data_IF_678154123429
#
_entry.id   IF_678154123429
#
_cell.length_a   1.000
_cell.length_b   1.000
_cell.length_c   1.000
_cell.angle_alpha   90.00
_cell.angle_beta   90.00
_cell.angle_gamma   90.00
#
_symmetry.space_group_name_H-M   'P 1'
#
loop_
_entity.id
_entity.type
_entity.pdbx_description
1 polymer ?
#
# COMPACT_ATOMS: atom_id res chain seq x y z
N UNK A 1 -17.70 -2.90 -9.97
CA UNK A 1 -17.19 -2.61 -9.08
C UNK A 1 -16.02 -2.93 -8.28
N UNK A 2 -14.96 -2.83 -8.60
CA UNK A 2 -13.61 -3.28 -7.56
C UNK A 2 -13.01 -2.24 -7.11
N UNK A 3 -13.28 -0.98 -6.84
CA UNK A 3 -13.05 0.12 -6.20
C UNK A 3 -12.69 -0.24 -5.30
N UNK A 4 -11.43 0.25 -4.17
CA UNK A 4 -11.42 -0.09 -2.60
C UNK A 4 -12.06 1.39 -2.10
N UNK A 5 -13.24 0.73 -1.71
CA UNK A 5 -13.66 2.16 -0.25
C UNK A 5 -13.88 1.98 0.86
N UNK A 6 -15.12 2.96 1.39
CA UNK A 6 -15.18 2.25 2.69
C UNK A 6 -15.71 1.39 3.44
N UNK A 7 -16.91 0.87 2.41
CA UNK A 7 -17.67 -0.06 2.18
C UNK A 7 -17.32 -1.36 2.05
N UNK A 8 -16.28 -1.48 1.38
CA UNK A 8 -15.33 -2.80 0.90
C UNK A 8 -14.46 -2.96 2.07
N UNK A 9 -13.75 -2.06 2.29
CA UNK A 9 -13.04 -2.37 3.48
C UNK A 9 -13.75 -2.52 4.97
N UNK A 10 -14.71 -1.82 5.24
CA UNK A 10 -15.77 -2.27 6.58
C UNK A 10 -16.00 -4.08 6.47
N UNK A 11 -15.89 -4.98 5.55
CA UNK A 11 -15.66 -6.38 5.50
C UNK A 11 -14.52 -6.83 5.96
N UNK A 12 -13.35 -6.08 5.71
CA UNK A 12 -12.32 -6.73 6.07
C UNK A 12 -11.87 -6.85 7.89
N UNK A 13 -10.80 -7.43 8.48
CA UNK A 13 -10.87 -7.51 9.56
C UNK A 13 -10.35 -6.10 10.01
N UNK A 14 -10.66 -5.95 11.37
CA UNK A 14 -10.65 -4.22 12.07
C UNK A 14 -9.45 -3.58 12.29
N UNK A 15 -8.15 -4.75 11.75
CA UNK A 15 -6.96 -4.52 12.08
C UNK A 15 -6.12 -4.82 10.51
N UNK A 16 -6.93 -4.94 9.30
CA UNK A 16 -6.87 -4.36 8.01
C UNK A 16 -5.80 -3.38 7.45
N UNK A 17 -4.76 -3.96 6.53
CA UNK A 17 -3.91 -2.48 6.07
C UNK A 17 -4.66 -2.19 4.51
N UNK A 18 -4.76 -1.37 4.37
CA UNK A 18 -4.44 -1.18 2.67
C UNK A 18 -3.81 -0.64 2.57
N UNK A 19 -2.98 -1.49 1.14
CA UNK A 19 -2.13 -1.20 0.41
C UNK A 19 -1.93 -1.38 -0.90
N UNK A 20 -0.83 -0.29 -1.62
CA UNK A 20 -0.94 0.46 -2.98
C UNK A 20 0.24 0.64 -3.24
N UNK A 21 1.04 0.07 -4.56
CA UNK A 21 2.05 -0.21 -5.39
C UNK A 21 2.14 1.46 -5.81
N UNK A 22 1.35 2.18 -6.06
CA UNK A 22 1.92 3.32 -6.74
C UNK A 22 1.98 3.52 -8.25
N UNK A 23 1.74 4.46 -8.99
CA UNK A 23 0.61 5.53 -8.93
C UNK A 23 -0.54 5.24 -8.48
N UNK A 24 -1.72 5.96 -8.07
CA UNK A 24 -2.71 5.73 -7.71
C UNK A 24 -3.63 6.66 -8.31
N UNK A 25 -4.73 6.29 -8.95
CA UNK A 25 -5.61 7.14 -9.39
C UNK A 25 -6.65 7.29 -8.63
N UNK A 26 -6.99 7.77 -7.63
CA UNK A 26 -7.27 9.00 -6.60
C UNK A 26 -9.37 8.65 -7.12
N UNK A 27 -10.29 7.93 -6.54
CA UNK A 27 -11.61 7.92 -7.12
C UNK A 27 -11.74 7.18 -7.60
N UNK A 28 -10.90 6.54 -8.75
CA UNK A 28 -10.92 4.93 -9.42
C UNK A 28 -10.79 3.64 -9.01
N UNK A 29 -9.55 3.02 -8.71
CA UNK A 29 -9.33 1.92 -8.04
C UNK A 29 -9.52 1.77 -6.47
N UNK A 30 -8.93 3.04 -5.75
CA UNK A 30 -9.58 3.74 -4.77
C UNK A 30 -9.75 4.92 -4.14
N UNK A 31 -10.96 5.09 -3.09
CA UNK A 31 -11.52 6.40 -2.73
C UNK A 31 -10.14 7.23 -1.76
N UNK A 32 -9.96 8.26 -1.99
CA UNK A 32 -9.25 8.88 -1.29
C UNK A 32 -8.97 8.99 0.46
N UNK A 33 -10.87 8.75 1.02
CA UNK A 33 -10.70 8.22 2.70
C UNK A 33 -10.02 6.98 2.39
N UNK A 34 -9.84 6.26 1.83
CA UNK A 34 -9.54 4.88 2.18
C UNK A 34 -7.92 4.93 2.02
N UNK A 35 -7.19 5.58 1.12
CA UNK A 35 -5.53 6.07 0.56
C UNK A 35 -5.14 7.13 1.75
N UNK A 36 -6.09 7.94 2.40
CA UNK A 36 -5.67 8.82 3.01
C UNK A 36 -5.78 8.35 4.79
N UNK A 37 -6.57 7.36 4.90
CA UNK A 37 -7.26 6.79 5.64
C UNK A 37 -6.15 5.87 7.34
N UNK A 38 -6.64 5.48 8.25
CA UNK A 38 -5.86 5.39 9.33
C UNK A 38 -5.22 3.88 9.26
N UNK A 39 -5.97 3.00 8.27
CA UNK A 39 -5.43 1.90 7.89
C UNK A 39 -4.93 1.23 6.23
N UNK A 40 -4.50 3.01 5.88
CA UNK A 40 -3.01 3.24 4.85
C UNK A 40 -1.57 3.05 5.31
N UNK A 41 -0.91 2.07 4.57
CA UNK A 41 0.32 1.79 4.59
C UNK A 41 0.98 1.92 3.64
N UNK A 42 0.27 2.67 2.63
CA UNK A 42 0.82 2.87 1.37
C UNK A 42 2.22 3.89 1.21
N UNK A 43 2.65 4.34 2.26
CA UNK A 43 3.86 5.31 1.92
C UNK A 43 4.81 4.53 2.63
N UNK A 44 4.43 3.44 3.71
CA UNK A 44 5.47 2.74 4.73
C UNK A 44 6.06 1.59 3.49
N UNK A 45 4.69 1.05 2.77
CA UNK A 45 4.75 0.37 1.46
C UNK A 45 6.07 1.04 0.49
N UNK A 46 6.16 2.46 0.59
CA UNK A 46 6.96 2.70 -0.77
C UNK A 46 8.26 2.50 0.26
N UNK A 47 8.49 3.59 1.54
CA UNK A 47 9.38 3.49 1.94
C UNK A 47 10.44 2.02 1.80
N UNK A 48 9.45 0.75 1.96
CA UNK A 48 10.24 -0.56 2.19
C UNK A 48 10.80 -1.06 0.87
N UNK A 49 10.31 -0.44 -0.27
CA UNK A 49 10.80 -0.17 -1.56
C UNK A 49 12.47 -0.23 -1.26
N UNK A 50 13.08 0.74 -0.61
CA UNK A 50 14.43 1.34 -0.31
C UNK A 50 15.02 0.33 0.37
N UNK A 51 14.66 -0.42 1.30
CA UNK A 51 15.08 -1.83 2.37
C UNK A 51 14.97 -3.06 1.72
N UNK A 52 14.12 -3.48 0.59
CA UNK A 52 14.31 -4.13 0.11
C UNK A 52 15.16 -4.46 -1.72
N UNK A 53 15.06 -3.36 -2.03
CA UNK A 53 16.11 -2.84 -2.86
C UNK A 53 17.75 -2.86 -2.46
N UNK A 54 17.79 -2.67 -1.50
CA UNK A 54 19.24 -2.52 -0.27
C UNK A 54 19.47 -4.25 -0.16
N UNK A 55 18.82 -4.64 0.58
CA UNK A 55 18.92 -6.05 0.76
C UNK A 55 19.23 -7.07 -0.39
N UNK A 56 18.58 -6.66 -1.69
CA UNK A 56 18.84 -7.45 -3.28
C UNK A 56 20.23 -6.98 -3.75
N UNK A 57 20.63 -5.92 -3.67
CA UNK A 57 21.32 -5.47 -4.20
C UNK A 57 22.64 -6.02 -3.29
N UNK A 58 23.00 -6.23 -1.89
CA UNK A 58 24.03 -6.92 -1.36
C UNK A 58 24.11 -8.41 -1.23
N UNK A 59 22.89 -8.98 -1.66
CA UNK A 59 22.71 -9.86 -1.93
C UNK A 59 23.43 -10.65 -3.11
N UNK A 60 22.85 -9.93 -4.07
CA UNK A 60 23.41 -10.12 -5.37
C UNK A 60 24.91 -9.50 -5.95
N UNK A 61 25.89 -8.47 -5.08
CA UNK A 61 26.79 -7.63 -5.18
C UNK A 61 27.81 -8.43 -4.38
N UNK A 62 27.35 -8.91 -3.02
CA UNK A 62 28.62 -9.79 -2.12
C UNK A 62 29.29 -8.68 -1.27
N UNK A 63 28.12 -7.03 -0.97
CA UNK A 63 29.18 -5.97 -0.24
C UNK A 63 28.65 -6.27 1.04
#
# INVERSE_FOLDING_TARGET
PYQVNDALMAHAKPDALFMHCLPAHRNDEVTSSVMDGPHSVVFDEAENRLHAQKAVMRWCLGL
#
